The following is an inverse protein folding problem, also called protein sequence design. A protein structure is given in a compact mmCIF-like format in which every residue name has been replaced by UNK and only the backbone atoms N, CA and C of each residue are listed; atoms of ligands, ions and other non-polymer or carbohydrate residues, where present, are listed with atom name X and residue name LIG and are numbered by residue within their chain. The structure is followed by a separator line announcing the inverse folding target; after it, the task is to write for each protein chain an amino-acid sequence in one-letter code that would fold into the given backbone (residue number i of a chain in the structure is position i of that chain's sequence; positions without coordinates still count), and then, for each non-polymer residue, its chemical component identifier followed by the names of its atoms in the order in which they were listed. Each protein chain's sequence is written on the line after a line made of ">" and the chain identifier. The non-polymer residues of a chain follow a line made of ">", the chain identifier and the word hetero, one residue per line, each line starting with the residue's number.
data_IF_159411317081
#
_entry.id   IF_159411317081
#
_cell.length_a   1.000
_cell.length_b   1.000
_cell.length_c   1.000
_cell.angle_alpha   90.00
_cell.angle_beta   90.00
_cell.angle_gamma   90.00
#
_symmetry.space_group_name_H-M   'P 1'
#
loop_
_entity.id
_entity.type
_entity.pdbx_description
1 polymer ?
#
# COMPACT_ATOMS: atom_id res chain seq x y z
N UNK A 1 -5.74 9.70 58.54
CA UNK A 1 -4.49 8.71 58.74
C UNK A 1 -4.64 7.39 57.28
N UNK A 2 -4.31 7.12 56.41
CA UNK A 2 -4.26 6.76 55.30
C UNK A 2 -4.38 5.18 55.92
N UNK A 3 -5.24 4.12 55.43
CA UNK A 3 -5.34 2.75 56.01
C UNK A 3 -4.14 1.89 55.07
N UNK A 4 -3.46 0.81 55.77
CA UNK A 4 -2.14 -0.07 55.33
C UNK A 4 -3.26 -0.50 54.43
N UNK A 5 -4.32 -1.47 54.16
CA UNK A 5 -5.13 -1.72 53.32
C UNK A 5 -5.53 -0.93 52.07
N UNK A 6 -5.65 0.58 52.64
CA UNK A 6 -6.12 1.46 50.86
C UNK A 6 -4.90 1.62 49.78
N UNK A 7 -3.67 1.24 50.74
CA UNK A 7 -2.25 1.84 50.15
C UNK A 7 -1.82 0.44 49.37
N UNK A 8 -2.40 -0.64 50.09
CA UNK A 8 -2.21 -2.08 48.72
C UNK A 8 -2.99 -2.39 48.05
N UNK A 9 -4.24 -1.57 48.03
CA UNK A 9 -5.43 -1.63 46.94
C UNK A 9 -5.01 -0.32 45.95
N UNK A 10 -4.51 0.65 45.97
CA UNK A 10 -4.02 1.76 45.16
C UNK A 10 -3.00 1.30 44.55
N UNK A 11 -1.51 0.51 44.91
CA UNK A 11 -0.37 0.05 44.52
C UNK A 11 -1.08 -1.15 43.64
N UNK A 12 -1.88 -2.33 44.22
CA UNK A 12 -2.19 -3.29 42.94
C UNK A 12 -3.08 -2.99 41.56
N UNK A 13 -3.73 -1.59 42.30
CA UNK A 13 -4.75 -1.40 41.11
C UNK A 13 -3.68 -0.40 39.91
N UNK A 14 -2.40 0.17 40.20
CA UNK A 14 -1.46 0.46 39.72
C UNK A 14 -0.48 -0.22 38.60
N UNK A 15 -0.26 -1.39 39.60
CA UNK A 15 0.68 -2.24 38.92
C UNK A 15 -0.46 -2.92 37.66
N UNK A 16 -1.62 -3.14 37.79
CA UNK A 16 -2.56 -3.65 36.76
C UNK A 16 -2.69 -2.81 35.74
N UNK A 17 -2.76 -1.80 36.02
CA UNK A 17 -3.22 -0.07 34.94
C UNK A 17 -1.67 0.03 33.95
N UNK A 18 -0.73 -0.20 34.15
CA UNK A 18 0.70 -0.49 33.85
C UNK A 18 0.63 -1.72 32.98
N UNK A 19 0.56 -3.11 33.21
CA UNK A 19 0.26 -4.11 32.61
C UNK A 19 -1.06 -3.92 31.51
N UNK A 20 -1.84 -3.15 31.74
CA UNK A 20 -2.78 -2.96 30.53
C UNK A 20 -2.58 -2.11 29.39
N UNK A 21 -1.36 -1.76 29.99
CA UNK A 21 -0.50 -0.11 28.97
C UNK A 21 0.20 -0.73 28.22
N UNK A 22 0.39 -2.26 28.11
CA UNK A 22 1.75 -3.30 27.07
C UNK A 22 0.99 -2.86 25.37
N UNK A 23 1.34 -1.70 25.04
CA UNK A 23 1.39 -1.42 23.60
C UNK A 23 1.90 -2.44 22.94
N UNK A 24 0.60 -3.15 21.97
CA UNK A 24 1.72 -4.32 21.24
C UNK A 24 2.43 -3.28 20.26
N UNK A 25 3.86 -3.74 19.88
CA UNK A 25 4.78 -3.52 19.46
C UNK A 25 4.15 -4.10 18.30
N UNK A 26 3.27 -4.02 16.90
CA UNK A 26 3.18 -5.42 15.84
C UNK A 26 3.87 -4.71 15.08
N UNK A 27 4.99 -5.43 14.86
CA UNK A 27 5.87 -4.86 13.37
C UNK A 27 4.91 -5.87 12.17
N UNK A 28 3.92 -4.80 11.43
CA UNK A 28 3.38 -5.27 10.33
C UNK A 28 3.81 -5.68 8.92
N UNK A 29 5.71 -5.32 9.04
CA UNK A 29 6.07 -5.92 7.57
C UNK A 29 6.16 -7.78 7.58
N UNK A 30 5.82 -7.99 8.10
CA UNK A 30 5.45 -9.41 8.68
C UNK A 30 4.52 -9.99 8.12
N UNK A 31 3.18 -8.77 7.90
CA UNK A 31 1.62 -9.63 7.68
C UNK A 31 1.91 -8.41 5.68
N UNK A 32 1.82 -7.48 6.39
CA UNK A 32 1.61 -6.32 4.81
C UNK A 32 2.83 -6.65 3.94
N UNK A 33 2.41 -6.85 2.82
CA UNK A 33 3.25 -7.61 1.49
C UNK A 33 4.67 -5.96 0.90
N UNK A 34 5.41 -6.01 0.84
CA UNK A 34 6.29 -5.18 0.54
C UNK A 34 6.83 -4.25 0.97
N UNK A 35 6.39 -4.40 2.39
CA UNK A 35 6.55 -2.56 3.08
C UNK A 35 7.82 -2.80 4.16
N UNK A 36 8.13 -2.05 4.34
CA UNK A 36 9.70 -1.75 5.84
C UNK A 36 9.04 -0.83 6.43
N UNK A 37 9.28 -1.46 8.09
CA UNK A 37 8.75 -0.62 9.14
C UNK A 37 10.11 0.55 9.24
N UNK A 38 9.38 2.27 9.40
CA UNK A 38 10.07 3.24 9.51
C UNK A 38 10.38 3.28 10.94
N UNK A 39 9.08 3.64 11.61
CA UNK A 39 8.89 4.04 13.20
C UNK A 39 7.48 3.29 13.02
N UNK A 40 7.33 3.62 14.41
CA UNK A 40 5.53 3.24 14.94
C UNK A 40 4.56 3.39 13.97
N UNK A 41 3.78 2.90 13.74
CA UNK A 41 2.83 2.95 12.83
C UNK A 41 2.79 3.63 11.44
N UNK A 42 4.20 3.76 11.12
CA UNK A 42 5.00 4.39 9.90
C UNK A 42 5.77 3.59 8.84
N UNK A 43 4.89 3.23 7.46
CA UNK A 43 5.57 1.81 6.76
C UNK A 43 5.78 2.51 5.56
N UNK A 44 6.81 1.99 4.52
CA UNK A 44 6.71 2.67 3.03
C UNK A 44 7.00 1.09 2.38
N UNK A 45 6.49 1.18 1.15
CA UNK A 45 7.12 0.22 0.27
C UNK A 45 8.77 -0.01 0.21
N UNK A 46 8.97 -1.26 -0.02
CA UNK A 46 10.41 -1.41 -0.05
C UNK A 46 11.16 -0.80 -1.77
N UNK A 47 10.56 -0.85 -2.90
CA UNK A 47 10.40 -0.57 -4.05
C UNK A 47 9.42 -0.09 -4.55
N UNK A 48 10.39 1.23 -5.41
CA UNK A 48 9.33 1.86 -6.25
C UNK A 48 7.47 1.06 -7.15
N UNK A 49 6.83 1.97 -7.37
CA UNK A 49 5.73 0.95 -8.06
C UNK A 49 6.10 0.11 -9.54
N UNK A 50 6.35 -0.83 -9.43
CA UNK A 50 7.22 -1.17 -11.05
C UNK A 50 5.91 -1.22 -12.13
N UNK A 51 6.18 -0.78 -13.81
CA UNK A 51 5.47 -1.22 -14.67
C UNK A 51 4.64 -2.29 -14.50
N UNK A 52 4.86 -3.60 -14.40
CA UNK A 52 3.76 -4.89 -14.02
C UNK A 52 2.92 -4.94 -13.13
N UNK A 53 3.09 -4.18 -11.60
CA UNK A 53 2.34 -3.50 -10.89
C UNK A 53 1.52 -2.72 -11.31
N UNK A 54 1.85 -1.43 -12.43
CA UNK A 54 0.72 -1.21 -12.73
C UNK A 54 -0.18 -1.97 -13.78
N UNK A 55 0.31 -2.29 -14.62
CA UNK A 55 -0.23 -3.27 -15.48
C UNK A 55 -1.01 -4.57 -14.78
N UNK A 56 -1.09 -4.80 -13.74
CA UNK A 56 -1.96 -5.63 -12.83
C UNK A 56 -3.04 -4.63 -12.08
N UNK A 57 -2.92 -3.23 -12.34
CA UNK A 57 -3.66 -2.17 -11.54
C UNK A 57 -4.93 -2.19 -13.32
N UNK A 58 -3.97 -2.12 -14.11
CA UNK A 58 -5.24 -1.51 -15.40
C UNK A 58 -5.85 -2.76 -15.87
N UNK A 59 -5.24 -3.96 -15.80
CA UNK A 59 -6.02 -5.38 -15.79
C UNK A 59 -7.14 -5.64 -14.92
N UNK A 60 -6.79 -4.93 -13.61
CA UNK A 60 -7.90 -5.11 -12.97
C UNK A 60 -9.50 -4.10 -13.37
N UNK A 61 -8.77 -3.17 -13.59
CA UNK A 61 -9.90 -1.95 -14.58
C UNK A 61 -10.61 -2.68 -15.72
N UNK A 62 -9.48 -3.27 -16.48
CA UNK A 62 -9.78 -3.43 -17.96
C UNK A 62 -11.11 -4.54 -17.17
N UNK A 63 -10.61 -5.45 -16.51
CA UNK A 63 -11.47 -6.60 -16.19
C UNK A 63 -12.67 -6.34 -15.49
N UNK A 64 -12.92 -5.50 -14.30
CA UNK A 64 -14.05 -5.12 -13.68
C UNK A 64 -15.10 -4.05 -13.90
N UNK A 65 -14.42 -3.11 -14.93
CA UNK A 65 -15.66 -1.49 -15.41
C UNK A 65 -16.01 -1.91 -17.15
N UNK A 66 -15.31 -3.04 -18.02
CA UNK A 66 -16.08 -3.06 -19.16
C UNK A 66 -14.97 -3.11 -20.14
N UNK A 67 -13.72 -3.37 -20.05
CA UNK A 67 -13.08 -3.26 -20.66
C UNK A 67 -12.23 -1.90 -21.44
N UNK A 68 -11.70 -1.43 -22.33
CA UNK A 68 -11.12 -0.49 -22.87
C UNK A 68 -11.45 0.85 -22.93
N UNK A 69 -13.21 0.49 -23.28
CA UNK A 69 -13.83 1.97 -23.28
C UNK A 69 -14.48 2.21 -22.04
N UNK A 70 -14.03 1.81 -20.87
CA UNK A 70 -14.19 2.17 -19.83
C UNK A 70 -13.34 3.05 -18.85
N UNK A 71 -14.10 4.69 -18.52
CA UNK A 71 -13.57 5.78 -17.87
C UNK A 71 -12.36 5.26 -17.15
N UNK A 72 -12.43 4.11 -16.30
CA UNK A 72 -11.66 3.46 -15.37
C UNK A 72 -9.94 3.27 -15.86
N UNK A 73 -10.53 2.68 -17.05
CA UNK A 73 -9.46 1.70 -17.47
C UNK A 73 -8.87 2.42 -18.19
N UNK A 74 -9.27 3.67 -19.17
CA UNK A 74 -8.79 5.01 -19.55
C UNK A 74 -7.79 6.15 -18.29
N UNK A 75 -8.57 6.33 -17.54
CA UNK A 75 -7.87 7.00 -16.30
C UNK A 75 -6.55 6.52 -15.95
N UNK A 76 -6.47 4.87 -15.66
CA UNK A 76 -5.28 4.44 -15.33
C UNK A 76 -4.32 4.43 -16.18
N UNK A 77 -4.75 4.47 -17.42
CA UNK A 77 -3.40 4.88 -18.41
C UNK A 77 -2.65 5.96 -18.04
N UNK A 78 -0.64 5.29 -18.47
CA UNK A 78 0.36 6.30 -17.86
C UNK A 78 0.32 7.03 -19.50
N UNK A 79 0.34 8.61 -19.18
CA UNK A 79 0.34 9.10 -20.49
C UNK A 79 1.81 9.15 -21.09
N UNK A 80 1.76 8.21 -22.39
CA UNK A 80 3.35 7.83 -22.66
C UNK A 80 4.02 9.11 -24.17
N UNK A 81 3.14 9.59 -23.93
CA UNK A 81 3.24 10.96 -25.08
C UNK A 81 4.53 11.72 -24.66
N UNK A 82 4.82 11.89 -23.04
CA UNK A 82 5.68 12.91 -22.65
C UNK A 82 7.11 12.46 -23.14
N UNK A 83 6.74 11.18 -23.28
CA UNK A 83 8.73 10.82 -23.90
C UNK A 83 8.96 11.36 -25.03
N UNK A 84 8.04 12.22 -25.85
CA UNK A 84 8.33 12.97 -26.96
C UNK A 84 8.66 14.61 -26.79
N UNK A 85 8.56 14.79 -25.43
CA UNK A 85 8.48 16.19 -24.98
C UNK A 85 10.20 16.10 -25.11
N UNK A 86 10.61 17.58 -25.50
CA UNK A 86 12.27 18.04 -25.50
C UNK A 86 12.73 17.75 -26.38
N UNK A 87 12.24 17.47 -27.29
CA UNK A 87 13.17 17.20 -28.63
C UNK A 87 14.05 15.88 -28.62
N UNK A 88 13.99 14.95 -27.40
CA UNK A 88 14.73 13.90 -27.04
C UNK A 88 14.74 13.19 -27.97
N UNK A 89 13.04 13.05 -28.61
CA UNK A 89 13.41 11.84 -29.83
C UNK A 89 13.25 10.65 -29.14
N UNK A 90 12.69 10.18 -27.88
CA UNK A 90 13.01 8.84 -27.27
C UNK A 90 11.40 8.26 -27.75
N UNK A 91 11.37 8.15 -29.09
CA UNK A 91 10.06 7.12 -29.84
C UNK A 91 10.22 5.80 -29.89
N UNK A 92 11.37 4.82 -28.82
CA UNK A 92 11.66 3.60 -28.18
C UNK A 92 10.68 3.86 -26.96
N UNK A 93 11.30 4.66 -26.20
CA UNK A 93 10.20 4.67 -24.44
C UNK A 93 8.66 4.48 -24.62
N UNK A 94 8.34 5.73 -25.71
CA UNK A 94 7.00 5.85 -25.62
C UNK A 94 5.97 4.36 -25.89
N UNK A 95 6.69 3.56 -27.09
CA UNK A 95 5.85 2.39 -27.23
C UNK A 95 6.16 1.08 -26.55
N UNK A 96 7.42 0.92 -26.14
CA UNK A 96 7.76 -0.30 -25.07
C UNK A 96 8.56 -0.32 -23.30
N UNK A 97 8.21 1.63 -23.17
CA UNK A 97 9.07 1.33 -21.68
C UNK A 97 7.55 0.49 -20.70
N UNK A 98 6.14 1.05 -20.69
CA UNK A 98 5.29 0.48 -19.99
C UNK A 98 4.80 -0.61 -20.38
N UNK A 99 5.21 -1.05 -21.54
CA UNK A 99 4.16 -2.61 -22.03
C UNK A 99 5.68 -3.51 -22.35
N UNK A 100 6.27 -3.54 -22.83
CA UNK A 100 7.40 -4.28 -22.45
C UNK A 100 8.20 -5.54 -21.76
N UNK A 101 8.22 -6.50 -21.69
CA UNK A 101 8.72 -7.50 -20.58
C UNK A 101 10.25 -7.17 -19.84
N UNK A 102 10.89 -6.45 -21.21
CA UNK A 102 11.97 -6.44 -20.43
C UNK A 102 12.20 -4.85 -19.88
N UNK A 103 11.31 -3.90 -19.66
CA UNK A 103 10.70 -2.85 -18.55
C UNK A 103 9.79 -3.53 -17.56
N UNK A 104 9.65 -4.61 -17.36
CA UNK A 104 8.55 -4.69 -16.46
C UNK A 104 9.32 -5.03 -15.04
N UNK A 105 10.29 -4.32 -14.44
CA UNK A 105 10.54 -4.38 -13.10
C UNK A 105 11.06 -3.03 -13.00
N UNK A 106 11.00 -2.02 -13.85
CA UNK A 106 11.25 -0.68 -13.91
C UNK A 106 10.05 0.37 -13.33
N UNK A 107 10.51 1.25 -12.68
CA UNK A 107 9.59 1.88 -12.06
C UNK A 107 8.51 2.40 -13.19
N UNK A 108 7.05 2.48 -12.75
CA UNK A 108 6.30 3.56 -13.79
C UNK A 108 6.48 4.63 -13.51
N UNK A 109 6.24 5.28 -14.71
CA UNK A 109 6.53 6.72 -15.34
C UNK A 109 5.40 7.68 -15.65
N UNK A 110 5.29 8.63 -15.76
CA UNK A 110 4.30 9.42 -16.81
C UNK A 110 2.97 8.93 -16.12
N UNK A 111 2.78 8.88 -14.61
CA UNK A 111 1.49 9.35 -13.75
C UNK A 111 1.17 9.96 -13.27
N UNK A 112 0.15 10.67 -13.28
CA UNK A 112 0.11 11.60 -12.13
C UNK A 112 -0.45 11.22 -10.71
N UNK A 113 -0.35 12.34 -9.64
CA UNK A 113 -0.44 12.31 -8.39
C UNK A 113 -1.73 11.77 -8.04
N UNK A 114 -2.74 12.16 -8.85
CA UNK A 114 -3.99 11.37 -9.03
C UNK A 114 -4.06 10.02 -9.29
N UNK A 115 -3.47 9.34 -10.13
CA UNK A 115 -3.42 8.14 -10.21
C UNK A 115 -3.08 7.04 -9.74
N UNK A 116 -1.75 8.20 -8.76
CA UNK A 116 -1.00 7.44 -7.56
C UNK A 116 -1.61 6.89 -6.39
N UNK A 117 -2.28 8.12 -6.01
CA UNK A 117 -3.78 8.06 -5.12
C UNK A 117 -4.41 6.98 -5.24
N UNK A 118 -5.21 6.83 -6.72
CA UNK A 118 -6.14 5.21 -6.85
C UNK A 118 -5.55 4.41 -7.34
N UNK A 119 -4.43 3.99 -7.62
CA UNK A 119 -3.71 2.96 -7.12
C UNK A 119 -3.16 2.24 -5.98
N UNK A 120 -2.94 3.55 -5.21
CA UNK A 120 -2.48 2.71 -3.47
C UNK A 120 -3.61 2.36 -2.76
N UNK A 121 -4.98 3.24 -3.36
CA UNK A 121 -6.42 3.26 -3.02
C UNK A 121 -7.03 1.63 -3.41
N UNK A 122 -6.46 0.89 -4.67
CA UNK A 122 -6.74 0.06 -5.44
C UNK A 122 -5.91 -1.50 -4.85
N UNK A 123 -4.98 -1.17 -4.51
CA UNK A 123 -3.96 -2.27 -3.57
C UNK A 123 -3.86 -2.29 -2.18
N UNK A 124 -4.70 -1.20 -1.33
CA UNK A 124 -5.40 -1.31 -0.36
C UNK A 124 -6.19 -2.10 -0.05
N UNK A 125 -7.41 -2.26 -1.12
CA UNK A 125 -8.87 -2.82 -0.80
C UNK A 125 -8.12 -4.73 -1.61
N UNK A 126 -7.35 -4.81 -2.27
CA UNK A 126 -7.12 -6.00 -2.68
C UNK A 126 -6.01 -6.63 -1.83
N UNK A 127 -5.47 -6.13 -0.90
CA UNK A 127 -4.47 -6.84 0.08
C UNK A 127 -5.51 -6.82 1.73
N UNK A 128 -6.20 -5.83 1.57
CA UNK A 128 -7.36 -6.63 2.88
C UNK A 128 -8.15 -7.72 2.21
N UNK A 129 -8.38 -7.72 0.95
CA UNK A 129 -9.38 -9.00 0.30
C UNK A 129 -8.43 -10.58 0.23
N UNK A 130 -6.92 -10.13 0.28
CA UNK A 130 -5.89 -11.27 -0.14
C UNK A 130 -6.12 -11.60 2.00
N UNK A 131 -6.67 -10.66 2.66
CA UNK A 131 -6.64 -10.82 4.19
C UNK A 131 -7.31 -11.84 4.74
N UNK A 132 -8.31 -11.24 4.08
CA UNK A 132 -9.87 -11.90 4.48
C UNK A 132 -9.98 -13.30 4.35
N UNK A 133 -9.37 -13.72 2.73
CA UNK A 133 -9.22 -14.94 2.21
C UNK A 133 -8.35 -15.71 3.19
N UNK A 134 -7.03 -15.54 3.65
CA UNK A 134 -6.20 -16.51 3.91
C UNK A 134 -5.93 -16.47 5.60
N UNK A 135 -7.36 -15.67 6.01
CA UNK A 135 -7.58 -15.98 7.64
C UNK A 135 -6.78 -15.38 8.23
N UNK A 136 -5.96 -14.49 7.72
CA UNK A 136 -4.88 -13.51 8.31
C UNK A 136 -5.33 -12.55 9.44
N UNK A 137 -6.76 -12.84 9.84
CA UNK A 137 -7.42 -11.44 10.78
C UNK A 137 -6.98 -10.95 11.78
N UNK A 138 -6.58 -11.72 12.68
CA UNK A 138 -6.29 -11.14 14.07
C UNK A 138 -4.40 -10.89 14.17
N UNK A 139 -4.09 -11.30 12.95
CA UNK A 139 -2.87 -10.39 12.71
C UNK A 139 -2.56 -9.10 11.90
N UNK A 140 -3.74 -8.71 11.45
CA UNK A 140 -3.46 -7.35 10.38
C UNK A 140 -3.69 -6.00 11.24
N UNK A 141 -3.28 -5.04 11.14
CA UNK A 141 -3.85 -3.72 11.49
C UNK A 141 -5.45 -3.44 11.45
N UNK A 142 -5.90 -3.04 12.25
CA UNK A 142 -7.27 -2.74 11.98
C UNK A 142 -7.41 -2.01 10.90
N UNK A 143 -6.83 -0.98 10.96
CA UNK A 143 -7.05 0.31 9.78
C UNK A 143 -5.32 0.53 9.10
N UNK A 144 -5.31 0.13 7.43
CA UNK A 144 -3.92 0.74 6.84
C UNK A 144 -4.35 1.12 5.72
N UNK A 145 -3.69 1.95 5.26
CA UNK A 145 -3.78 2.37 3.28
C UNK A 145 -2.52 2.58 2.87
N UNK A 146 -1.75 2.27 1.93
CA UNK A 146 -0.93 2.30 1.28
C UNK A 146 -0.84 3.82 0.42
#
# INVERSE_FOLDING_TARGET
>A
MIDLKNIFLIVTSVVMLNQLSAQSNSDYSKVLPGVVKITEGVYYDQFEITNVNWLEYMFWQFKNFGGRNSSAYEEALPDTALWNEDGLKAEPYMKFYHRHPSYSAYPVVNVTWQQASDFCAWRTERVKEWQLENAKKDEVPYYFAY
#
